data_IF_712957302361
#
_entry.id   IF_712957302361
#
_cell.length_a   1.000
_cell.length_b   1.000
_cell.length_c   1.000
_cell.angle_alpha   90.00
_cell.angle_beta   90.00
_cell.angle_gamma   90.00
#
_symmetry.space_group_name_H-M   'P 1'
#
loop_
_entity.id
_entity.type
_entity.pdbx_description
1 polymer ?
#
# COMPACT_ATOMS: atom_id res chain seq x y z
N UNK A 1 11.79 22.47 13.82
CA UNK A 1 10.70 23.13 12.47
C UNK A 1 10.96 21.75 11.51
N UNK A 2 9.75 21.15 11.01
CA UNK A 2 9.77 20.38 10.28
C UNK A 2 10.77 21.32 8.45
N UNK A 3 11.23 20.75 7.63
CA UNK A 3 12.05 21.16 6.62
C UNK A 3 11.48 22.05 5.76
N UNK A 4 9.85 21.97 5.19
CA UNK A 4 8.99 22.73 4.54
C UNK A 4 8.12 23.17 5.25
N UNK A 5 8.00 23.02 6.33
CA UNK A 5 7.04 23.91 7.47
C UNK A 5 5.44 23.30 6.84
N UNK A 6 4.92 22.46 6.04
CA UNK A 6 3.81 21.66 6.14
C UNK A 6 2.64 22.37 6.79
N UNK A 7 1.56 22.71 6.61
CA UNK A 7 0.42 22.64 7.41
C UNK A 7 -0.86 22.54 6.73
N UNK A 8 -1.70 21.64 7.82
CA UNK A 8 -2.86 20.91 7.25
C UNK A 8 -2.67 20.19 6.02
N UNK A 9 -1.60 19.22 6.05
CA UNK A 9 -1.23 19.06 4.38
C UNK A 9 -1.97 17.59 4.95
N UNK A 10 -2.45 16.96 3.49
CA UNK A 10 -3.16 15.62 3.12
C UNK A 10 -2.14 14.70 2.68
N UNK A 11 -2.24 13.34 3.59
CA UNK A 11 -0.67 12.52 3.26
C UNK A 11 -2.28 11.03 2.63
N UNK A 12 -1.40 10.88 1.66
CA UNK A 12 -1.79 9.92 0.40
C UNK A 12 -0.75 8.66 0.27
N UNK A 13 -1.04 7.43 0.90
CA UNK A 13 0.03 6.62 1.14
C UNK A 13 -0.53 4.88 0.23
N UNK A 14 0.08 4.98 -1.27
CA UNK A 14 0.11 3.58 -1.95
C UNK A 14 0.83 2.56 -0.86
N UNK A 15 0.07 1.15 -0.78
CA UNK A 15 0.81 -0.14 -0.58
C UNK A 15 1.50 -0.14 0.99
N UNK A 16 2.99 0.10 0.71
CA UNK A 16 4.22 0.18 1.81
C UNK A 16 3.81 1.83 2.14
N UNK A 17 3.89 2.44 1.43
CA UNK A 17 3.38 4.14 1.68
C UNK A 17 2.42 4.10 2.73
N UNK A 18 1.54 3.41 2.26
CA UNK A 18 0.40 3.80 3.16
C UNK A 18 0.42 2.79 4.87
N UNK A 19 1.62 2.40 4.70
CA UNK A 19 2.13 2.15 6.72
C UNK A 19 2.98 3.16 6.79
N UNK A 20 3.75 3.82 6.05
CA UNK A 20 4.62 5.07 6.10
C UNK A 20 3.33 6.54 6.95
N UNK A 21 2.76 6.59 6.15
CA UNK A 21 1.27 7.42 6.43
C UNK A 21 0.96 7.17 7.80
N UNK A 22 0.74 6.12 7.87
CA UNK A 22 -0.52 5.00 9.35
C UNK A 22 0.59 5.97 10.42
N UNK A 23 1.89 5.48 10.29
CA UNK A 23 3.03 5.35 11.46
C UNK A 23 2.98 7.18 11.63
N UNK A 24 3.54 7.61 10.45
CA UNK A 24 3.50 9.66 10.52
C UNK A 24 2.47 10.05 11.12
N UNK A 25 1.11 9.88 10.35
CA UNK A 25 0.15 10.44 10.99
C UNK A 25 -0.19 10.29 12.58
N UNK A 26 -0.22 9.01 13.14
CA UNK A 26 -0.26 8.56 14.32
C UNK A 26 0.70 9.68 15.72
N UNK A 27 2.07 9.80 14.77
CA UNK A 27 2.71 10.50 15.65
C UNK A 27 2.79 12.45 15.79
N UNK A 28 1.85 12.45 14.24
CA UNK A 28 2.26 14.28 13.88
C UNK A 28 1.70 14.84 14.60
N UNK A 29 2.61 16.26 14.95
CA UNK A 29 2.04 17.47 15.26
C UNK A 29 0.72 18.11 15.37
N UNK A 30 0.11 18.68 16.21
CA UNK A 30 -1.18 18.66 15.84
C UNK A 30 -1.18 20.08 14.45
N UNK A 31 -1.49 20.00 13.91
CA UNK A 31 -1.65 21.40 12.92
C UNK A 31 -1.08 20.85 11.90
N UNK A 32 -0.49 19.66 11.69
CA UNK A 32 0.49 18.93 10.13
C UNK A 32 -0.11 18.37 9.21
N UNK A 33 -1.36 17.65 9.77
CA UNK A 33 -2.05 16.57 8.80
C UNK A 33 -3.23 17.70 9.10
N UNK A 34 -4.49 17.26 7.81
CA UNK A 34 -5.49 17.52 8.18
C UNK A 34 -6.44 16.54 7.50
N UNK A 35 -6.16 15.42 6.27
CA UNK A 35 -6.55 14.45 6.72
C UNK A 35 -5.63 13.18 5.84
N UNK A 36 -5.60 12.14 6.09
CA UNK A 36 -4.89 10.76 5.75
C UNK A 36 -5.57 9.75 4.11
N UNK A 37 -5.23 9.32 3.28
CA UNK A 37 -5.40 8.41 2.40
C UNK A 37 -4.98 7.09 2.34
N UNK A 38 -5.23 6.02 3.02
CA UNK A 38 -4.74 4.68 2.50
C UNK A 38 -5.17 3.40 1.05
N UNK A 39 -4.60 3.61 0.56
CA UNK A 39 -4.78 3.12 -1.29
C UNK A 39 -4.03 1.87 -1.07
N UNK A 40 -4.75 0.67 -1.53
CA UNK A 40 -3.97 -0.79 -1.07
C UNK A 40 -3.12 -1.22 -0.17
N UNK A 41 -3.38 -0.42 0.64
CA UNK A 41 -2.15 -0.30 2.37
C UNK A 41 -1.61 -1.70 2.89
N UNK A 42 -0.57 -1.82 3.10
CA UNK A 42 -0.13 -2.64 4.42
C UNK A 42 -0.64 -2.36 5.67
N UNK A 43 -1.13 -1.69 6.14
CA UNK A 43 -1.52 -1.89 7.72
C UNK A 43 -3.08 -2.79 7.65
N UNK A 44 -2.81 -3.63 8.74
CA UNK A 44 -2.67 -3.30 10.07
C UNK A 44 -1.31 -4.31 10.19
N UNK A 45 -1.44 -5.43 9.62
CA UNK A 45 -0.32 -6.31 9.29
C UNK A 45 -0.32 -6.89 8.79
N UNK A 46 0.57 -7.45 7.35
CA UNK A 46 0.54 -9.04 6.42
C UNK A 46 0.96 -9.90 6.94
N UNK A 47 2.17 -10.65 8.24
CA UNK A 47 2.35 -11.35 8.12
C UNK A 47 1.41 -12.33 8.84
N UNK A 48 1.35 -13.50 8.86
CA UNK A 48 0.43 -14.30 9.71
C UNK A 48 1.27 -14.71 11.36
N UNK A 49 0.49 -14.35 11.96
CA UNK A 49 0.98 -14.42 13.33
C UNK A 49 -0.33 -15.70 14.58
N UNK A 50 -0.35 -15.28 15.44
CA UNK A 50 -0.76 -16.10 16.96
C UNK A 50 -2.26 -14.43 16.75
N UNK A 51 -1.57 -13.11 16.49
CA UNK A 51 -2.65 -12.22 15.93
C UNK A 51 -3.35 -11.74 15.36
N UNK A 52 -2.68 -12.45 14.12
CA UNK A 52 -2.84 -12.11 12.82
C UNK A 52 -3.24 -13.84 12.43
N UNK A 53 -4.36 -14.31 12.14
CA UNK A 53 -4.16 -15.56 11.81
C UNK A 53 -4.78 -16.08 10.37
N UNK A 54 -5.06 -14.43 9.92
CA UNK A 54 -5.64 -14.21 7.90
C UNK A 54 -4.23 -14.16 7.48
N UNK A 55 -3.16 -13.51 7.88
CA UNK A 55 -2.16 -12.78 7.39
C UNK A 55 -1.36 -13.98 6.27
N UNK A 56 -0.41 -13.50 5.52
CA UNK A 56 0.58 -14.66 4.30
C UNK A 56 1.54 -15.32 5.61
N UNK A 57 1.91 -16.56 5.08
CA UNK A 57 2.27 -16.75 5.59
C UNK A 57 4.18 -16.48 5.35
N UNK A 58 5.45 -16.47 6.27
CA UNK A 58 6.50 -15.96 6.40
C UNK A 58 7.37 -16.09 5.15
N UNK A 59 7.08 -17.43 4.40
CA UNK A 59 7.65 -17.91 3.48
C UNK A 59 7.57 -16.92 1.94
N UNK A 60 6.23 -16.12 1.78
CA UNK A 60 5.83 -15.46 0.57
C UNK A 60 7.12 -14.56 0.61
N UNK A 61 6.98 -14.00 1.97
CA UNK A 61 8.17 -12.71 2.13
C UNK A 61 9.73 -13.14 1.93
N UNK A 62 9.85 -14.15 2.57
CA UNK A 62 11.12 -14.84 2.27
C UNK A 62 11.42 -15.15 0.57
N UNK A 63 10.44 -15.67 -0.18
CA UNK A 63 10.37 -16.02 -1.53
C UNK A 63 10.88 -14.75 -2.02
N UNK A 64 10.00 -13.69 -1.82
CA UNK A 64 10.65 -12.53 -2.33
C UNK A 64 12.35 -11.98 -1.81
N UNK A 65 12.44 -11.72 -0.86
CA UNK A 65 13.91 -11.47 -0.53
C UNK A 65 14.55 -12.11 -1.37
N UNK A 66 14.42 -13.67 -1.68
CA UNK A 66 15.27 -15.15 -2.38
C UNK A 66 15.37 -14.39 -3.72
N UNK A 67 14.01 -14.30 -4.71
CA UNK A 67 14.26 -14.03 -5.67
C UNK A 67 14.87 -12.37 -5.70
N UNK A 68 14.36 -11.23 -4.82
CA UNK A 68 15.32 -10.12 -5.28
C UNK A 68 16.83 -10.51 -4.80
N UNK A 69 17.55 -10.92 -3.93
CA UNK A 69 18.83 -11.45 -3.95
C UNK A 69 19.47 -12.58 -5.06
N UNK A 70 19.02 -13.16 -5.57
CA UNK A 70 18.87 -13.89 -6.63
C UNK A 70 19.11 -13.53 -8.15
N UNK A 71 18.20 -12.81 -8.51
CA UNK A 71 17.60 -11.94 -10.01
C UNK A 71 17.04 -10.68 -9.48
N UNK A 72 17.39 -9.48 -9.09
CA UNK A 72 16.41 -8.41 -8.65
C UNK A 72 16.34 -7.99 -10.03
N UNK A 73 16.50 -8.11 -11.43
CA UNK A 73 16.29 -7.35 -12.38
C UNK A 73 15.32 -7.92 -13.51
N UNK A 74 15.51 -9.29 -12.80
CA UNK A 74 14.36 -10.31 -13.53
C UNK A 74 12.80 -10.33 -12.80
N UNK A 75 12.81 -10.37 -11.13
CA UNK A 75 11.96 -10.21 -10.54
C UNK A 75 11.05 -8.84 -10.22
N UNK A 76 12.02 -7.85 -10.73
CA UNK A 76 11.46 -6.22 -11.05
C UNK A 76 10.49 -6.15 -12.51
N UNK A 77 10.48 -7.68 -13.14
CA UNK A 77 10.01 -7.26 -14.46
C UNK A 77 8.98 -8.10 -13.98
N UNK A 78 9.16 -9.44 -13.64
CA UNK A 78 8.20 -10.22 -12.90
C UNK A 78 6.98 -9.99 -12.35
N UNK A 79 6.97 -9.17 -11.07
CA UNK A 79 6.01 -8.70 -10.07
C UNK A 79 5.15 -7.79 -10.99
N UNK A 80 5.80 -6.98 -11.78
CA UNK A 80 4.66 -5.64 -12.84
C UNK A 80 3.74 -6.45 -14.05
N UNK A 81 4.71 -7.66 -14.36
CA UNK A 81 4.06 -7.96 -15.65
C UNK A 81 3.20 -9.17 -15.18
N UNK A 82 2.95 -9.65 -14.10
CA UNK A 82 2.06 -10.55 -13.45
C UNK A 82 1.20 -9.93 -12.38
N UNK A 83 1.31 -10.30 -11.14
CA UNK A 83 0.94 -9.55 -9.85
C UNK A 83 0.11 -8.43 -9.42
N UNK A 84 1.10 -7.48 -9.63
CA UNK A 84 0.98 -6.16 -9.44
C UNK A 84 -0.22 -5.24 -10.06
N UNK A 85 -0.27 -5.52 -11.22
CA UNK A 85 -1.76 -4.96 -11.62
C UNK A 85 -2.14 -5.81 -12.63
N UNK A 86 -2.78 -7.14 -12.42
CA UNK A 86 -3.26 -8.10 -12.82
C UNK A 86 -3.59 -8.25 -13.87
N UNK A 87 -2.23 -8.13 -14.76
CA UNK A 87 -1.39 -8.57 -15.52
C UNK A 87 -1.76 -10.08 -16.22
N UNK A 88 -2.10 -10.43 -14.94
CA UNK A 88 -1.80 -12.33 -15.24
C UNK A 88 -3.34 -12.61 -15.07
N UNK A 89 -4.46 -11.45 -14.99
CA UNK A 89 -5.45 -11.98 -15.19
C UNK A 89 -6.19 -12.58 -16.55
N UNK A 90 -7.52 -13.46 -16.85
CA UNK A 90 -7.60 -13.87 -18.03
C UNK A 90 -8.58 -11.79 -18.68
N UNK A 91 -7.40 -12.26 -19.83
CA UNK A 91 -8.19 -11.27 -21.19
C UNK A 91 -7.68 -9.73 -20.31
N UNK A 92 -6.85 -9.71 -19.54
CA UNK A 92 -5.96 -8.55 -18.80
C UNK A 92 -5.48 -7.34 -19.95
N UNK A 93 -5.27 -6.40 -20.23
CA UNK A 93 -4.88 -5.62 -21.55
C UNK A 93 -3.47 -5.27 -20.76
N UNK A 94 -2.17 -6.17 -21.26
CA UNK A 94 -0.68 -5.60 -20.54
C UNK A 94 -0.14 -4.22 -21.25
N UNK A 95 -0.12 -3.42 -20.28
CA UNK A 95 0.76 -2.15 -20.62
C UNK A 95 2.10 -2.38 -20.52
N UNK A 96 3.17 -2.49 -21.74
CA UNK A 96 4.53 -2.84 -21.47
C UNK A 96 5.14 -1.67 -21.08
N UNK A 97 4.58 -0.22 -21.26
CA UNK A 97 5.18 0.94 -20.62
C UNK A 97 5.12 1.01 -19.13
N UNK A 98 3.77 0.55 -18.75
CA UNK A 98 3.75 0.23 -17.20
C UNK A 98 4.85 -0.40 -16.69
N UNK A 99 5.05 -1.76 -16.96
CA UNK A 99 5.75 -2.93 -16.49
C UNK A 99 7.02 -1.94 -17.15
N UNK A 100 7.54 -1.91 -17.87
CA UNK A 100 9.07 -1.26 -17.83
C UNK A 100 9.27 0.33 -16.86
N UNK A 101 8.64 0.95 -16.53
CA UNK A 101 8.71 2.43 -15.57
C UNK A 101 8.74 1.44 -14.19
N UNK A 102 7.74 0.79 -13.66
CA UNK A 102 7.91 -0.20 -12.47
C UNK A 102 9.40 -0.62 -11.94
N UNK A 103 9.80 -1.56 -13.06
CA UNK A 103 10.94 -1.92 -13.54
C UNK A 103 12.32 -1.03 -13.45
N UNK A 104 12.09 -0.11 -14.54
CA UNK A 104 12.88 1.14 -14.00
C UNK A 104 12.65 2.12 -12.89
N UNK A 105 12.03 2.43 -12.07
CA UNK A 105 11.82 2.79 -10.87
C UNK A 105 12.69 1.90 -9.58
N UNK A 106 12.29 0.57 -9.62
CA UNK A 106 12.97 -0.44 -8.63
C UNK A 106 14.92 -0.62 -9.04
N UNK A 107 14.84 -0.04 -10.10
CA UNK A 107 16.80 -0.55 -10.81
C UNK A 107 17.13 0.78 -10.01
N UNK A 108 16.23 2.12 -9.90
CA UNK A 108 17.38 3.12 -9.92
C UNK A 108 17.20 3.19 -8.01
N UNK A 109 16.79 2.53 -7.38
CA UNK A 109 16.38 2.03 -5.90
C UNK A 109 17.52 1.39 -5.66
N UNK A 110 18.26 1.32 -4.58
CA UNK A 110 19.34 0.40 -3.59
C UNK A 110 18.79 -1.09 -3.36
N UNK A 111 19.61 -1.74 -3.52
CA UNK A 111 18.76 -3.10 -3.59
C UNK A 111 18.84 -3.57 -2.09
N UNK A 112 19.83 -3.51 -1.34
CA UNK A 112 19.60 -3.77 -0.12
C UNK A 112 18.04 -2.96 1.06
N UNK A 113 18.38 -1.42 0.29
CA UNK A 113 17.15 -0.86 0.90
C UNK A 113 15.67 -1.63 0.34
N UNK A 114 15.96 -2.03 -0.44
CA UNK A 114 14.22 -3.01 -1.13
C UNK A 114 14.08 -4.13 -0.03
N UNK A 115 15.24 -5.06 -0.05
CA UNK A 115 15.74 -6.12 0.66
C UNK A 115 14.90 -5.96 1.85
N UNK A 116 15.56 -5.10 2.37
CA UNK A 116 14.93 -4.68 4.36
C UNK A 116 13.41 -4.31 4.41
N UNK A 117 13.23 -3.68 3.05
CA UNK A 117 11.84 -2.88 2.97
C UNK A 117 10.60 -4.39 2.96
N UNK A 118 11.01 -5.21 2.46
CA UNK A 118 10.13 -6.62 2.33
C UNK A 118 9.79 -7.14 3.45
N UNK A 119 11.09 -7.05 5.02
CA UNK A 119 9.87 -6.90 6.33
C UNK A 119 9.44 -5.69 6.73
N UNK A 120 10.53 -4.46 6.51
CA UNK A 120 9.59 -3.34 7.11
C UNK A 120 7.87 -3.65 6.70
N UNK A 121 7.73 -3.51 5.33
CA UNK A 121 6.23 -3.42 4.78
C UNK A 121 5.62 -4.30 5.42
N UNK A 122 5.66 -5.85 5.49
CA UNK A 122 5.15 -6.93 5.98
C UNK A 122 5.02 -7.41 7.26
N UNK A 123 5.75 -7.26 7.88
CA UNK A 123 6.54 -7.68 9.59
C UNK A 123 5.77 -6.93 10.53
N UNK A 124 5.70 -5.29 10.37
CA UNK A 124 5.65 -4.24 11.14
C UNK A 124 3.68 -4.36 11.42
N UNK A 125 3.31 -4.31 12.69
CA UNK A 125 2.66 -3.99 13.17
C UNK A 125 1.88 -2.33 13.34
N UNK A 126 0.66 -1.93 12.68
CA UNK A 126 0.86 -0.69 12.64
C UNK A 126 -0.99 -0.81 13.51
N UNK A 127 -1.47 -2.02 13.84
CA UNK A 127 -2.21 -1.57 14.70
C UNK A 127 -2.69 -0.56 15.69
N UNK A 128 -1.38 -0.14 16.08
CA UNK A 128 -1.67 1.16 17.55
C UNK A 128 -1.54 2.18 16.50
N UNK A 129 -0.79 2.20 15.65
CA UNK A 129 -0.95 3.18 14.77
C UNK A 129 -2.16 3.92 13.97
N UNK A 130 -2.45 2.46 13.89
CA UNK A 130 -4.13 3.07 13.29
C UNK A 130 -5.56 3.39 13.98
N UNK A 131 -5.08 3.34 15.77
CA UNK A 131 -6.07 3.37 16.64
C UNK A 131 -6.02 4.90 16.89
N UNK A 132 -4.38 5.16 17.16
CA UNK A 132 -4.01 6.31 17.13
C UNK A 132 -4.03 7.82 16.60
N UNK A 133 -4.78 7.66 15.41
CA UNK A 133 -5.36 8.24 14.25
C UNK A 133 -6.55 9.25 14.04
N UNK A 134 -6.28 10.31 14.73
CA UNK A 134 -7.70 11.02 15.35
C UNK A 134 -8.54 11.87 13.68
N UNK A 135 -7.47 12.15 12.62
CA UNK A 135 -7.83 12.82 11.36
C UNK A 135 -8.84 12.15 10.52
N UNK A 136 -9.86 12.62 9.73
CA UNK A 136 -10.53 11.49 9.01
C UNK A 136 -9.46 11.18 8.13
N UNK A 137 -9.79 9.79 7.68
CA UNK A 137 -8.77 8.51 6.96
C UNK A 137 -9.62 7.87 5.89
N UNK A 138 -9.43 8.05 4.98
CA UNK A 138 -9.75 7.15 3.85
C UNK A 138 -8.94 5.77 3.30
N UNK A 139 -9.97 4.66 3.44
CA UNK A 139 -9.30 3.61 3.54
C UNK A 139 -10.25 3.26 1.91
N UNK A 140 -8.34 2.69 0.81
CA UNK A 140 -9.35 2.60 -0.60
C UNK A 140 -8.46 1.22 -1.12
N UNK A 141 -9.43 0.00 -1.83
CA UNK A 141 -8.74 -1.00 -2.08
C UNK A 141 -9.43 -2.38 -2.72
N UNK A 142 -8.90 -2.23 -3.39
CA UNK A 142 -9.24 -3.45 -4.83
C UNK A 142 -9.59 -5.13 -4.11
N UNK A 143 -10.75 -5.14 -4.09
CA UNK A 143 -10.73 -6.84 -3.63
C UNK A 143 -10.22 -7.93 -4.26
N UNK A 144 -9.42 -7.68 -5.56
CA UNK A 144 -8.92 -8.34 -6.55
C UNK A 144 -7.08 -8.15 -5.98
N UNK A 145 -6.63 -7.83 -5.49
CA UNK A 145 -5.68 -7.37 -5.17
C UNK A 145 -4.92 -8.72 -4.28
N UNK A 146 -3.69 -8.60 -5.37
CA UNK A 146 -3.17 -10.20 -5.32
C UNK A 146 -1.26 -9.79 -5.07
N UNK A 147 -1.16 -8.71 -4.29
CA UNK A 147 0.08 -8.12 -3.24
C UNK A 147 -0.24 -7.84 -2.32
N UNK A 148 -1.35 -7.23 -1.72
CA UNK A 148 -1.85 -6.69 -0.18
C UNK A 148 -3.49 -7.86 -0.13
N UNK A 149 -3.51 -8.66 0.57
CA UNK A 149 -4.61 -9.23 0.55
C UNK A 149 -5.91 -8.60 0.99
N UNK A 150 -6.56 -7.92 0.34
CA UNK A 150 -7.92 -7.10 0.65
C UNK A 150 -8.31 -7.87 1.80
N UNK A 151 -8.72 -8.81 2.58
CA UNK A 151 -9.25 -8.96 3.54
C UNK A 151 -8.74 -8.96 4.73
N UNK A 152 -7.31 -8.77 4.90
CA UNK A 152 -6.81 -8.91 5.88
C UNK A 152 -5.96 -7.46 5.78
N UNK A 153 -6.61 -6.49 5.00
CA UNK A 153 -6.12 -5.33 5.54
C UNK A 153 -7.01 -3.93 5.56
N UNK A 154 -7.87 -4.05 4.42
CA UNK A 154 -8.65 -2.60 4.35
C UNK A 154 -9.75 -2.73 5.27
N UNK A 155 -10.59 -4.09 5.46
CA UNK A 155 -11.49 -4.44 6.34
C UNK A 155 -10.92 -4.19 7.83
N UNK A 156 -10.03 -4.39 8.31
CA UNK A 156 -9.45 -4.64 9.32
C UNK A 156 -8.97 -2.83 9.91
N UNK A 157 -8.55 -2.52 9.10
CA UNK A 157 -7.54 -0.97 9.01
C UNK A 157 -9.22 0.13 8.96
N UNK A 158 -10.19 -0.13 8.05
CA UNK A 158 -10.97 1.11 8.37
C UNK A 158 -11.67 0.30 10.20
N UNK A 159 -11.76 -0.47 10.57
CA UNK A 159 -12.60 -0.85 11.89
C UNK A 159 -11.70 -0.33 12.93
N UNK A 160 -10.09 -0.23 12.64
CA UNK A 160 -9.28 0.07 13.90
C UNK A 160 -9.39 1.64 14.24
N UNK A 161 -9.67 2.57 12.63
CA UNK A 161 -9.40 3.75 12.29
C UNK A 161 -10.78 4.48 13.34
N UNK A 162 -10.60 5.73 14.33
CA UNK A 162 -11.74 6.20 14.56
C UNK A 162 -12.44 7.30 13.93
N UNK A 163 -11.75 7.53 12.64
CA UNK A 163 -12.86 8.47 11.52
C UNK A 163 -12.30 7.76 9.68
N UNK A 164 -12.58 6.51 10.28
CA UNK A 164 -12.10 5.47 8.61
C UNK A 164 -13.47 5.13 7.61
N UNK A 165 -13.39 5.68 6.84
CA UNK A 165 -14.12 5.37 5.29
C UNK A 165 -13.72 4.47 4.51
N UNK A 166 -14.12 3.06 4.41
CA UNK A 166 -13.83 1.92 3.02
C UNK A 166 -13.96 2.67 1.74
N UNK A 167 -13.45 2.45 1.25
CA UNK A 167 -13.90 2.55 -0.20
C UNK A 167 -13.50 1.17 -1.39
N UNK A 168 -14.31 0.15 -0.97
CA UNK A 168 -14.05 -1.40 -2.04
C UNK A 168 -14.17 -0.87 -3.59
N UNK A 169 -13.30 -1.24 -4.42
CA UNK A 169 -13.49 -1.75 -6.00
C UNK A 169 -13.48 -3.09 -6.31
N UNK A 170 -14.69 -3.38 -6.81
CA UNK A 170 -14.66 -4.91 -7.20
C UNK A 170 -13.34 -5.36 -8.88
N UNK A 171 -12.78 -6.29 -8.82
CA UNK A 171 -12.05 -6.75 -9.34
C UNK A 171 -10.92 -6.08 -9.55
N UNK A 172 -10.57 -4.53 -8.73
CA UNK A 172 -9.49 -4.03 -9.12
C UNK A 172 -7.98 -4.42 -8.88
N UNK A 173 -7.10 -4.34 -9.06
CA UNK A 173 -5.64 -4.96 -8.97
C UNK A 173 -5.11 -3.80 -7.62
N UNK A 174 -3.61 -4.48 -7.55
CA UNK A 174 -3.00 -3.49 -6.15
C UNK A 174 -2.56 -1.98 -6.95
N UNK A 175 -2.21 -2.17 -7.96
CA UNK A 175 -2.07 -0.93 -8.79
C UNK A 175 -2.87 -0.12 -9.73
N UNK A 176 -3.96 -0.34 -8.83
CA UNK A 176 -5.24 0.50 -9.32
C UNK A 176 -5.20 2.10 -9.66
N UNK A 177 -4.33 2.38 -8.88
CA UNK A 177 -3.87 4.02 -9.42
C UNK A 177 -3.48 4.25 -10.54
N UNK A 178 -2.52 3.21 -11.17
CA UNK A 178 -1.89 3.59 -12.59
C UNK A 178 -3.35 2.87 -13.90
N UNK A 179 -3.64 1.91 -13.48
CA UNK A 179 -4.45 1.29 -13.62
C UNK A 179 -6.37 1.82 -14.25
N UNK A 180 -6.67 2.28 -13.52
CA UNK A 180 -7.79 2.62 -13.31
C UNK A 180 -8.33 4.19 -12.38
N UNK A 181 -7.35 5.12 -12.91
CA UNK A 181 -6.91 6.62 -12.65
C UNK A 181 -8.20 7.28 -12.56
N UNK A 182 -9.10 7.07 -13.18
CA UNK A 182 -10.68 7.99 -13.69
C UNK A 182 -11.64 7.11 -12.50
N UNK A 183 -11.61 6.54 -11.93
CA UNK A 183 -12.36 5.72 -10.85
C UNK A 183 -11.66 6.58 -10.01
N UNK A 184 -10.09 6.31 -9.45
CA UNK A 184 -9.81 6.67 -8.00
C UNK A 184 -9.33 8.01 -8.03
N UNK A 185 -9.27 8.53 -9.03
CA UNK A 185 -8.98 10.00 -8.66
C UNK A 185 -10.23 11.15 -8.41
N UNK A 186 -11.60 10.83 -8.84
CA UNK A 186 -12.31 11.69 -8.23
C UNK A 186 -12.99 10.98 -6.55
N UNK A 187 -12.86 9.95 -6.44
CA UNK A 187 -12.89 9.71 -5.16
C UNK A 187 -12.02 10.18 -4.13
N UNK A 188 -10.65 10.52 -4.16
CA UNK A 188 -9.89 10.76 -4.00
C UNK A 188 -9.80 12.55 -3.88
N UNK A 189 -10.24 13.41 -5.15
CA UNK A 189 -10.95 14.63 -5.36
C UNK A 189 -11.66 14.82 -3.74
N UNK A 190 -13.11 13.65 -4.08
CA UNK A 190 -13.88 14.34 -3.29
C UNK A 190 -14.14 14.18 -2.04
N UNK A 191 -12.90 13.14 -1.48
CA UNK A 191 -12.49 12.97 0.14
C UNK A 191 -11.19 14.26 0.53
N UNK A 192 -10.70 15.05 -0.45
CA UNK A 192 -9.74 15.95 -0.11
C UNK A 192 -11.05 17.21 0.15
N UNK A 193 -11.76 17.35 -0.52
CA UNK A 193 -12.75 18.58 -0.39
C UNK A 193 -13.41 18.24 0.21
N UNK A 194 -13.85 17.30 1.18
CA UNK A 194 -15.32 17.64 2.14
C UNK A 194 -14.81 17.68 3.36
#
# INVERSE_FOLDING_TARGET
>A
PTALDLKDAVHIGHSTGGGEVAHYVARAKPGRVSKAVLIGAVPPIMVKSDKNPGGLPIEVFDGFRAALVANRAQFFLDVPAGPFYGYNRPGAKVSQGVVENWWRQGMAGGAKAHYDCIKAFSETDFTDDLKAITVPTLVMHGDDDQIVPYADSAPLSVKLLKNGTLKTYAGLPHGLCTTHPEIVNPDLLAFIKS
#
